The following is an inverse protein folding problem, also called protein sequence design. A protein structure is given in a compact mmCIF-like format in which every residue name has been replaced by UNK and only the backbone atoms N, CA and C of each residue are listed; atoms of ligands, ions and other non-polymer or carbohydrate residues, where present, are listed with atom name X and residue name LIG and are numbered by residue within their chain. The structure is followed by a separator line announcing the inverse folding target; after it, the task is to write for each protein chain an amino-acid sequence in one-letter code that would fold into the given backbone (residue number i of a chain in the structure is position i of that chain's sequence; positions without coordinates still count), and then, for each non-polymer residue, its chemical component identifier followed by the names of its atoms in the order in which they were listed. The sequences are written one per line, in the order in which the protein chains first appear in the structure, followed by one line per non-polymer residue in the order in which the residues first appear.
data_IF_809815123520
#
_entry.id   IF_809815123520
#
_cell.length_a   1.000
_cell.length_b   1.000
_cell.length_c   1.000
_cell.angle_alpha   90.00
_cell.angle_beta   90.00
_cell.angle_gamma   90.00
#
_symmetry.space_group_name_H-M   'P 1'
#
loop_
_entity.id
_entity.type
_entity.pdbx_description
1 polymer ?
#
# COMPACT_ATOMS: atom_id res chain seq x y z
N UNK A 1 -20.67 5.72 15.20
CA UNK A 1 -20.04 6.48 14.17
C UNK A 1 -20.80 6.14 13.06
N UNK A 2 -21.43 6.62 12.13
CA UNK A 2 -21.99 6.70 10.52
C UNK A 2 -20.67 6.60 9.93
N UNK A 3 -20.28 5.58 9.63
CA UNK A 3 -19.33 4.96 8.49
C UNK A 3 -19.79 4.78 7.33
N UNK A 4 -19.84 5.61 6.35
CA UNK A 4 -19.59 5.65 4.62
C UNK A 4 -19.40 4.34 4.27
N UNK A 5 -19.52 3.14 3.52
CA UNK A 5 -19.60 2.02 2.79
C UNK A 5 -17.83 2.14 2.64
N UNK A 6 -17.20 3.09 2.08
CA UNK A 6 -16.38 3.27 1.62
C UNK A 6 -14.92 3.58 2.65
N UNK A 7 -15.57 4.55 3.57
CA UNK A 7 -14.61 4.01 4.91
C UNK A 7 -14.79 2.86 5.76
N UNK A 8 -15.83 1.97 5.84
CA UNK A 8 -16.02 0.74 6.04
C UNK A 8 -14.42 0.03 5.51
N UNK A 9 -13.88 -0.17 3.99
CA UNK A 9 -13.43 -0.76 2.68
C UNK A 9 -12.12 -0.31 3.35
N UNK A 10 -11.78 1.23 3.67
CA UNK A 10 -10.41 1.14 4.34
C UNK A 10 -9.59 0.34 5.53
N UNK A 11 -11.26 0.88 6.29
CA UNK A 11 -10.63 0.26 7.68
C UNK A 11 -10.09 -1.56 7.20
N UNK A 12 -10.99 -2.09 6.58
CA UNK A 12 -10.65 -3.53 6.13
C UNK A 12 -9.75 -3.69 5.40
N UNK A 13 -8.63 -2.42 5.09
CA UNK A 13 -7.63 -2.58 4.20
C UNK A 13 -6.39 -2.15 5.09
N UNK A 14 -6.60 -1.61 6.02
CA UNK A 14 -5.77 -1.21 7.19
C UNK A 14 -5.42 -1.95 8.07
N UNK A 15 -6.44 -2.79 8.52
CA UNK A 15 -6.21 -4.28 9.21
C UNK A 15 -5.95 -5.68 8.28
N UNK A 16 -5.74 -5.65 7.06
CA UNK A 16 -5.64 -6.17 6.47
C UNK A 16 -3.91 -5.92 6.20
N UNK A 17 -3.60 -4.92 6.10
CA UNK A 17 -1.75 -4.34 6.07
C UNK A 17 -1.07 -4.70 7.69
N UNK A 18 -1.81 -4.26 8.97
CA UNK A 18 -1.46 -5.03 10.03
C UNK A 18 -1.51 -6.44 10.01
N UNK A 19 -1.98 -6.73 10.12
CA UNK A 19 -1.93 -8.36 9.91
C UNK A 19 -0.98 -8.58 9.02
N UNK A 20 -0.55 -8.25 8.06
CA UNK A 20 0.64 -8.55 7.01
C UNK A 20 1.95 -8.35 7.54
N UNK A 21 1.71 -6.93 8.35
CA UNK A 21 3.14 -6.53 8.94
C UNK A 21 3.19 -7.38 10.33
N UNK A 22 2.40 -8.00 11.34
CA UNK A 22 2.63 -8.75 12.12
C UNK A 22 2.75 -10.37 11.60
N UNK A 23 2.74 -10.64 10.10
CA UNK A 23 3.46 -11.66 10.30
C UNK A 23 5.10 -11.70 9.44
N UNK A 24 5.11 -10.21 8.46
CA UNK A 24 6.80 -10.07 8.47
C UNK A 24 7.33 -9.88 9.80
N UNK A 25 6.69 -9.47 11.47
CA UNK A 25 7.58 -9.27 12.01
C UNK A 25 8.37 -10.79 12.49
N UNK A 26 7.38 -11.82 12.46
CA UNK A 26 7.53 -12.68 12.78
C UNK A 26 8.48 -14.01 11.94
N UNK A 27 8.82 -13.15 10.93
CA UNK A 27 10.00 -13.95 9.44
C UNK A 27 9.22 -14.51 8.74
N UNK A 28 7.38 -14.58 8.72
CA UNK A 28 7.07 -15.05 7.78
C UNK A 28 7.31 -14.05 6.20
N UNK A 29 7.45 -14.72 4.97
CA UNK A 29 7.46 -14.24 3.84
C UNK A 29 6.12 -13.93 3.49
N UNK A 30 6.07 -12.76 3.12
CA UNK A 30 4.48 -12.42 2.79
C UNK A 30 3.77 -12.83 1.34
N UNK A 31 2.73 -13.34 1.30
CA UNK A 31 2.14 -13.13 -0.15
C UNK A 31 1.47 -11.83 -0.82
N UNK A 32 1.33 -11.94 -2.30
CA UNK A 32 1.06 -10.93 -3.01
C UNK A 32 0.13 -10.11 -2.47
N UNK A 33 -0.91 -10.74 -2.22
CA UNK A 33 -2.19 -9.67 -1.11
C UNK A 33 -1.81 -8.90 -0.24
N UNK A 34 -0.78 -9.50 1.16
CA UNK A 34 -0.48 -9.35 2.16
C UNK A 34 0.52 -7.95 1.89
N UNK A 35 1.85 -7.95 0.54
CA UNK A 35 2.15 -6.81 0.52
C UNK A 35 1.81 -5.95 0.01
N UNK A 36 0.67 -6.16 -0.66
CA UNK A 36 0.15 -4.50 -1.39
C UNK A 36 -0.85 -4.08 0.03
N UNK A 37 -1.68 -4.60 0.96
CA UNK A 37 -2.02 -4.96 1.95
C UNK A 37 -1.24 -3.94 2.72
N UNK A 38 0.11 -4.00 2.85
CA UNK A 38 1.25 -3.76 3.88
C UNK A 38 1.46 -2.11 3.47
N UNK A 39 1.12 -2.09 2.20
CA UNK A 39 2.12 -0.81 1.11
C UNK A 39 1.10 0.17 1.26
N UNK A 40 -0.47 -0.13 0.86
CA UNK A 40 -1.48 0.45 0.98
C UNK A 40 -1.86 1.02 2.29
N UNK A 41 -1.54 0.13 3.74
CA UNK A 41 -2.13 0.56 4.96
C UNK A 41 -0.27 1.59 5.32
N UNK A 42 0.81 1.34 4.86
CA UNK A 42 1.72 2.25 5.22
C UNK A 42 1.78 3.53 4.39
N UNK A 43 1.00 3.88 3.11
CA UNK A 43 1.34 5.05 2.14
C UNK A 43 -0.08 5.68 2.79
N UNK A 44 -1.62 4.65 3.76
CA UNK A 44 -2.42 5.60 4.10
C UNK A 44 -2.10 6.17 5.63
N UNK A 45 -1.32 5.72 6.42
CA UNK A 45 -0.62 6.53 7.11
C UNK A 45 0.50 7.28 7.01
N UNK A 46 1.01 7.44 6.26
CA UNK A 46 2.11 8.78 5.30
C UNK A 46 0.79 9.75 5.08
N UNK A 47 0.10 9.24 4.47
CA UNK A 47 -0.95 10.19 4.28
C UNK A 47 -1.86 10.88 5.00
N UNK A 48 -1.60 10.52 6.27
CA UNK A 48 -2.74 10.61 7.69
C UNK A 48 -1.75 11.81 8.41
N UNK A 49 -0.51 11.32 8.20
CA UNK A 49 0.78 12.64 8.98
C UNK A 49 0.98 13.98 8.25
N UNK A 50 0.43 13.41 6.75
CA UNK A 50 0.17 15.26 6.19
C UNK A 50 1.66 15.60 5.50
N UNK A 51 2.93 14.87 6.29
CA UNK A 51 3.90 15.76 5.59
C UNK A 51 4.91 15.35 4.20
N UNK A 52 4.14 14.38 3.68
CA UNK A 52 4.47 14.16 2.11
C UNK A 52 3.78 14.88 1.06
N UNK A 53 4.04 14.76 -0.01
CA UNK A 53 3.74 15.02 -1.41
C UNK A 53 3.60 14.06 -1.73
N UNK A 54 2.37 13.56 -2.88
CA UNK A 54 2.20 12.58 -3.65
C UNK A 54 2.70 11.86 -4.28
N UNK A 55 3.89 13.07 -4.93
CA UNK A 55 5.33 11.81 -5.07
C UNK A 55 6.05 11.74 -5.03
N UNK A 56 6.34 12.01 -3.41
CA UNK A 56 7.48 11.58 -2.52
C UNK A 56 6.76 9.92 -1.87
N UNK A 57 5.55 10.20 -2.07
CA UNK A 57 4.29 8.57 -1.52
C UNK A 57 4.47 7.80 -3.03
N UNK A 58 4.10 7.58 -4.33
CA UNK A 58 4.96 6.93 -4.98
C UNK A 58 6.27 6.47 -5.25
N UNK A 59 7.22 7.56 -4.52
CA UNK A 59 8.29 6.95 -4.54
C UNK A 59 8.81 6.21 -3.76
N UNK A 60 8.25 6.05 -2.38
CA UNK A 60 8.64 5.25 -1.66
C UNK A 60 8.04 3.85 -1.33
N UNK A 61 6.93 4.13 -2.18
CA UNK A 61 5.86 2.63 -2.67
C UNK A 61 6.94 2.27 -3.56
N UNK A 62 7.06 2.19 -4.10
CA UNK A 62 8.39 1.77 -5.49
C UNK A 62 9.50 0.99 -4.46
N UNK A 63 9.84 1.95 -3.44
CA UNK A 63 11.05 1.17 -2.57
C UNK A 63 10.83 0.30 -1.82
N UNK A 64 9.45 0.19 -1.21
CA UNK A 64 8.94 -0.94 -0.16
C UNK A 64 8.92 -1.88 -0.74
N UNK A 65 8.26 -1.93 -2.03
CA UNK A 65 8.02 -3.35 -3.02
C UNK A 65 9.35 -4.31 -3.21
N UNK A 66 10.34 -3.25 -3.79
CA UNK A 66 11.78 -3.80 -3.71
C UNK A 66 12.40 -4.58 -2.34
N UNK A 67 12.03 -3.86 -0.79
CA UNK A 67 12.90 -4.68 0.33
C UNK A 67 11.71 -5.76 0.77
N UNK A 68 10.23 -5.75 0.41
CA UNK A 68 9.32 -6.85 0.79
C UNK A 68 9.41 -7.60 -0.44
N UNK A 69 10.68 -8.52 -0.42
CA UNK A 69 10.53 -9.85 -1.60
C UNK A 69 9.39 -10.67 -1.93
N UNK A 70 8.71 -10.41 -2.68
CA UNK A 70 7.45 -11.18 -3.05
C UNK A 70 8.18 -12.28 -3.62
N UNK A 71 7.90 -13.85 -3.53
CA UNK A 71 8.16 -14.96 -3.76
C UNK A 71 7.70 -15.30 -5.81
N UNK A 72 7.21 -13.91 -5.96
CA UNK A 72 6.56 -14.54 -7.49
C UNK A 72 6.74 -12.66 -8.29
N UNK A 73 8.08 -12.88 -9.28
CA UNK A 73 8.93 -12.00 -9.64
C UNK A 73 7.57 -11.47 -11.12
N UNK A 74 6.70 -11.66 -10.85
CA UNK A 74 5.60 -11.12 -11.79
C UNK A 74 4.62 -9.50 -11.16
N UNK A 75 5.21 -9.25 -10.13
CA UNK A 75 5.03 -7.92 -9.51
C UNK A 75 5.33 -6.80 -10.01
N UNK A 76 6.66 -6.73 -9.99
CA UNK A 76 7.56 -5.73 -10.93
C UNK A 76 6.53 -5.33 -12.10
N UNK A 77 6.36 -5.64 -13.05
CA UNK A 77 5.84 -5.76 -14.17
C UNK A 77 4.19 -5.16 -13.99
N UNK A 78 3.61 -5.58 -13.29
CA UNK A 78 2.15 -4.86 -12.91
C UNK A 78 1.78 -3.70 -12.46
N UNK A 79 3.13 -3.06 -11.76
CA UNK A 79 3.20 -2.18 -11.09
C UNK A 79 3.69 -0.83 -11.99
N UNK A 80 4.48 -1.35 -12.87
CA UNK A 80 5.59 -0.52 -13.81
C UNK A 80 4.14 0.04 -15.13
N UNK A 81 3.14 -0.63 -14.77
CA UNK A 81 2.03 0.00 -15.56
C UNK A 81 0.95 0.70 -15.16
N UNK A 82 1.30 1.53 -13.91
CA UNK A 82 0.38 2.63 -13.39
C UNK A 82 1.09 3.85 -14.36
N UNK A 83 0.74 3.91 -15.57
CA UNK A 83 0.97 5.47 -16.41
C UNK A 83 1.12 6.59 -15.67
N UNK A 84 2.11 6.97 -15.50
CA UNK A 84 2.72 8.37 -14.84
C UNK A 84 1.85 9.53 -15.65
N UNK A 85 0.33 9.24 -14.83
CA UNK A 85 -0.18 10.66 -15.58
C UNK A 85 -0.19 11.85 -14.57
N UNK A 86 -0.08 13.03 -15.14
CA UNK A 86 0.63 13.78 -14.00
C UNK A 86 -0.82 15.24 -13.96
N UNK A 87 -1.78 14.44 -14.18
CA UNK A 87 -3.08 14.79 -13.26
C UNK A 87 -4.16 13.60 -12.86
N UNK A 88 -3.99 13.42 -11.69
CA UNK A 88 -5.41 12.42 -10.70
C UNK A 88 -5.39 13.15 -9.84
N UNK A 89 -5.41 14.02 -8.74
CA UNK A 89 -6.53 14.43 -7.96
C UNK A 89 -7.24 13.40 -7.73
N UNK A 90 -7.16 12.73 -6.59
CA UNK A 90 -8.10 11.81 -5.61
C UNK A 90 -8.18 10.56 -7.05
N UNK A 91 -7.21 9.56 -6.39
CA UNK A 91 -7.90 8.30 -6.27
C UNK A 91 -6.83 7.66 -5.67
N UNK A 92 -6.27 7.57 -4.66
CA UNK A 92 -5.76 6.49 -3.25
C UNK A 92 -7.37 6.20 -2.46
N UNK A 93 -7.59 4.72 -3.58
CA UNK A 93 -8.96 4.24 -3.10
C UNK A 93 -9.94 4.73 -3.34
#
# INVERSE_FOLDING_TARGET
MKLVPRETEKLALHSAGFLAQKRLARGLRLNYTEAIALIAAQILEFVRDGDKTVTDLMDLGKQMLGRFVCTFSSVTNLLTRFPETPQSSIIVI
#
